data_IF_933577354616
#
_entry.id   IF_933577354616
#
_cell.length_a   1.000
_cell.length_b   1.000
_cell.length_c   1.000
_cell.angle_alpha   90.00
_cell.angle_beta   90.00
_cell.angle_gamma   90.00
#
_symmetry.space_group_name_H-M   'P 1'
#
loop_
_entity.id
_entity.type
_entity.pdbx_description
1 polymer ?
#
# COMPACT_ATOMS: atom_id res chain seq x y z
N UNK A 1 15.25 29.76 2.17
CA UNK A 1 15.12 27.55 1.74
C UNK A 1 14.97 27.13 2.47
N UNK A 2 13.90 27.11 3.24
CA UNK A 2 13.70 26.46 4.52
C UNK A 2 12.95 25.00 4.60
N UNK A 3 14.12 24.31 5.12
CA UNK A 3 14.39 23.00 5.49
C UNK A 3 13.18 22.71 6.37
N UNK A 4 12.09 22.18 5.89
CA UNK A 4 10.91 21.00 7.10
C UNK A 4 11.43 19.93 7.11
N UNK A 5 11.20 20.18 8.80
CA UNK A 5 11.66 19.09 9.74
C UNK A 5 11.15 17.70 8.96
N UNK A 6 10.52 17.31 8.11
CA UNK A 6 9.90 15.97 7.30
C UNK A 6 11.04 15.51 6.73
N UNK A 7 12.20 16.29 6.18
CA UNK A 7 13.49 16.05 5.33
C UNK A 7 14.28 15.70 5.79
N UNK A 8 14.58 15.74 7.56
CA UNK A 8 15.40 15.48 8.47
C UNK A 8 15.49 14.26 9.01
N UNK A 9 14.23 13.61 8.43
CA UNK A 9 13.70 12.44 9.19
C UNK A 9 13.74 10.89 7.85
N UNK A 10 15.04 11.54 6.66
CA UNK A 10 15.15 10.09 5.60
C UNK A 10 16.85 10.26 5.64
N UNK A 11 17.21 10.84 6.55
CA UNK A 11 18.87 10.60 6.64
C UNK A 11 19.06 9.38 7.45
N UNK A 12 19.53 8.00 7.06
CA UNK A 12 19.62 6.70 7.79
C UNK A 12 18.86 5.74 7.67
N UNK A 13 18.00 5.89 6.75
CA UNK A 13 16.85 4.71 6.70
C UNK A 13 15.87 4.58 7.52
N UNK A 14 15.16 5.69 7.96
CA UNK A 14 14.43 5.83 9.40
C UNK A 14 13.09 4.84 8.94
N UNK A 15 12.31 4.34 9.80
CA UNK A 15 10.83 4.23 10.18
C UNK A 15 10.20 5.32 10.55
N UNK A 16 9.00 5.43 9.88
CA UNK A 16 7.87 6.54 9.81
C UNK A 16 6.59 5.77 10.11
N UNK A 17 6.57 5.71 11.69
CA UNK A 17 5.25 4.85 11.81
C UNK A 17 4.78 3.61 11.35
N UNK A 18 6.15 2.47 11.19
CA UNK A 18 5.99 1.61 10.50
C UNK A 18 6.03 1.38 9.34
N UNK A 19 6.46 2.39 8.06
CA UNK A 19 6.77 2.77 6.97
C UNK A 19 8.50 2.70 7.04
N UNK A 20 9.12 2.07 6.23
CA UNK A 20 10.55 1.73 6.43
C UNK A 20 10.95 2.37 4.56
N UNK A 21 11.79 3.51 4.38
CA UNK A 21 12.46 3.94 3.24
C UNK A 21 14.01 3.55 3.24
N UNK A 22 14.29 3.22 1.87
CA UNK A 22 15.55 2.69 1.45
C UNK A 22 16.13 3.49 0.34
N UNK A 23 17.00 4.46 1.00
CA UNK A 23 17.41 5.75 -0.46
C UNK A 23 18.11 4.89 -1.36
N UNK A 24 18.88 4.15 -1.18
CA UNK A 24 19.81 3.58 -2.45
C UNK A 24 19.30 2.85 -3.29
N UNK A 25 18.01 2.32 -2.99
CA UNK A 25 17.22 1.25 -3.38
C UNK A 25 16.07 2.27 -4.33
N UNK A 26 15.62 2.82 -3.53
CA UNK A 26 14.18 3.81 -3.89
C UNK A 26 12.70 2.76 -3.06
N UNK A 27 13.57 1.90 -2.10
CA UNK A 27 12.59 0.94 -2.08
C UNK A 27 11.60 1.66 -0.32
N UNK A 28 10.26 1.75 -1.08
CA UNK A 28 9.49 2.63 0.25
C UNK A 28 8.36 1.06 0.69
N UNK A 29 8.02 0.94 1.64
CA UNK A 29 7.21 -0.08 2.24
C UNK A 29 6.64 -0.07 4.24
N UNK A 30 5.93 -0.84 4.08
CA UNK A 30 5.34 -1.03 5.45
C UNK A 30 3.87 -1.94 5.60
N UNK A 31 3.87 -1.91 6.67
CA UNK A 31 2.46 -3.21 7.49
C UNK A 31 1.63 -2.35 8.00
N UNK A 32 0.32 -2.40 7.90
CA UNK A 32 -0.83 -1.94 8.27
C UNK A 32 -1.07 -0.52 8.07
N UNK A 33 -0.92 0.33 9.16
CA UNK A 33 -1.32 2.16 9.10
C UNK A 33 0.24 2.49 8.38
N UNK A 34 1.61 1.28 8.80
CA UNK A 34 2.86 1.85 7.89
C UNK A 34 2.46 1.59 6.14
N UNK A 35 1.68 0.67 6.10
CA UNK A 35 1.19 0.78 4.52
C UNK A 35 0.92 1.62 3.84
N UNK A 36 0.04 2.22 4.56
CA UNK A 36 -1.20 3.66 4.10
C UNK A 36 -0.12 4.82 3.98
N UNK A 37 0.89 5.09 5.44
CA UNK A 37 2.15 5.81 4.97
C UNK A 37 3.30 5.90 4.32
N UNK A 38 3.26 4.50 3.87
CA UNK A 38 4.37 3.95 2.99
C UNK A 38 4.10 4.73 1.67
N UNK A 39 2.63 4.79 1.10
CA UNK A 39 2.24 4.91 -0.02
C UNK A 39 2.11 6.47 -0.09
N UNK A 40 1.75 7.28 0.96
CA UNK A 40 1.79 8.76 1.31
C UNK A 40 3.06 9.26 0.76
N UNK A 41 4.02 8.48 1.46
CA UNK A 41 5.16 9.07 0.98
C UNK A 41 5.43 8.39 -0.34
N UNK A 42 5.36 8.00 -0.80
CA UNK A 42 5.69 7.40 -2.31
C UNK A 42 5.36 8.09 -3.25
N UNK A 43 3.86 8.78 -3.09
CA UNK A 43 3.21 9.78 -3.85
C UNK A 43 4.03 11.27 -3.72
N UNK A 44 4.42 11.48 -2.20
CA UNK A 44 5.10 12.47 -2.18
C UNK A 44 6.45 12.52 -3.13
N UNK A 45 7.21 11.49 -2.78
CA UNK A 45 8.51 11.38 -3.48
C UNK A 45 8.27 11.87 -5.17
N UNK A 46 7.18 10.68 -5.90
CA UNK A 46 6.89 11.04 -7.15
C UNK A 46 6.61 12.92 -7.52
N UNK A 47 5.74 13.52 -6.34
CA UNK A 47 5.46 14.72 -6.59
C UNK A 47 6.81 15.50 -6.27
N UNK A 48 7.31 15.50 -5.83
CA UNK A 48 8.76 16.24 -5.31
C UNK A 48 10.08 16.39 -6.44
N UNK A 49 9.59 15.07 -7.46
CA UNK A 49 10.54 15.09 -8.08
C UNK A 49 11.91 14.34 -7.72
N UNK A 50 11.87 13.96 -6.48
CA UNK A 50 13.12 13.84 -5.77
C UNK A 50 14.27 12.24 -6.48
N UNK A 51 13.64 11.50 -6.85
CA UNK A 51 13.96 10.39 -7.55
C UNK A 51 12.96 10.48 -8.88
N UNK A 52 14.05 9.98 -10.10
CA UNK A 52 13.38 9.10 -10.89
C UNK A 52 12.10 7.89 -10.34
N UNK A 53 10.76 8.33 -11.05
CA UNK A 53 9.86 7.23 -10.91
C UNK A 53 9.95 5.73 -11.19
N UNK A 54 11.07 5.58 -12.13
CA UNK A 54 11.30 3.70 -12.35
C UNK A 54 12.70 3.68 -11.32
N UNK A 55 12.84 4.41 -10.11
CA UNK A 55 13.29 4.07 -9.38
C UNK A 55 12.84 3.58 -8.14
N UNK A 56 11.64 3.86 -7.99
CA UNK A 56 10.93 4.17 -7.14
C UNK A 56 9.64 2.62 -6.54
N UNK A 57 9.98 2.01 -5.50
CA UNK A 57 9.88 0.06 -5.50
C UNK A 57 8.60 0.34 -4.34
N UNK A 58 7.41 0.81 -4.21
CA UNK A 58 6.53 0.75 -3.23
C UNK A 58 5.96 -0.87 -3.06
N UNK A 59 5.62 -1.18 -1.65
CA UNK A 59 5.65 -2.63 -1.19
C UNK A 59 5.19 -2.76 -0.14
N UNK A 60 3.71 -2.51 0.09
CA UNK A 60 2.95 -2.62 1.93
C UNK A 60 2.09 -4.04 1.81
N UNK A 61 2.31 -4.17 2.81
CA UNK A 61 1.79 -5.44 3.26
C UNK A 61 -0.04 -4.84 4.79
N UNK A 62 -1.37 -5.53 4.35
CA UNK A 62 -2.45 -5.26 5.18
C UNK A 62 -2.75 -3.86 4.81
N UNK A 63 -2.55 -3.06 4.13
CA UNK A 63 -2.44 -1.42 3.73
C UNK A 63 -4.01 -1.45 3.88
N UNK A 64 -4.81 -0.54 4.76
CA UNK A 64 -5.99 0.00 4.55
C UNK A 64 -5.73 1.13 3.17
N UNK A 65 -6.95 1.60 3.09
CA UNK A 65 -7.14 2.28 1.94
C UNK A 65 -6.91 3.62 1.88
N UNK A 66 -5.87 4.41 1.37
CA UNK A 66 -4.87 5.42 1.76
C UNK A 66 -5.25 7.09 1.09
N UNK A 67 -6.54 7.10 0.01
CA UNK A 67 -7.14 7.74 -0.47
C UNK A 67 -8.27 7.51 -1.55
N UNK A 68 -8.94 8.32 -1.88
CA UNK A 68 -9.76 8.59 -2.78
C UNK A 68 -9.66 7.47 -4.29
N UNK A 69 -10.45 7.39 -5.61
CA UNK A 69 -10.36 6.89 -6.75
C UNK A 69 -9.50 7.83 -7.83
N UNK A 70 -9.21 9.33 -7.22
CA UNK A 70 -8.24 9.98 -7.88
C UNK A 70 -6.90 9.84 -7.26
N UNK A 71 -6.64 9.84 -6.27
CA UNK A 71 -5.40 9.26 -5.53
C UNK A 71 -4.94 7.87 -6.15
N UNK A 72 -5.90 6.94 -6.08
CA UNK A 72 -5.57 5.82 -6.60
C UNK A 72 -4.78 5.84 -7.97
N UNK A 73 -5.75 6.31 -8.99
CA UNK A 73 -5.65 6.43 -10.05
C UNK A 73 -4.57 7.44 -10.71
N UNK A 74 -3.62 8.33 -9.93
CA UNK A 74 -2.96 8.80 -9.88
C UNK A 74 -1.75 7.92 -9.62
N UNK A 75 -1.69 7.20 -8.59
CA UNK A 75 -0.78 6.33 -8.13
C UNK A 75 -0.15 5.14 -8.93
N UNK A 76 -1.80 4.51 -9.68
CA UNK A 76 -1.16 3.69 -10.89
C UNK A 76 -0.74 4.28 -12.07
N UNK A 77 -0.92 5.40 -12.10
CA UNK A 77 -0.46 6.53 -13.70
C UNK A 77 1.50 6.72 -13.18
N UNK A 78 1.79 6.92 -11.89
CA UNK A 78 2.55 7.63 -11.41
C UNK A 78 3.83 6.68 -11.29
N UNK A 79 3.53 5.67 -10.42
CA UNK A 79 4.43 4.32 -10.22
C UNK A 79 3.89 2.97 -11.06
N UNK A 80 4.08 2.89 -12.09
CA UNK A 80 3.52 1.87 -12.95
C UNK A 80 4.62 0.84 -13.12
N UNK A 81 5.36 0.82 -12.57
CA UNK A 81 6.76 -0.42 -13.13
C UNK A 81 6.63 -1.33 -11.50
N UNK A 82 6.49 -0.82 -10.00
CA UNK A 82 6.86 -1.46 -9.25
C UNK A 82 5.86 -0.85 -7.50
N UNK A 83 4.75 -1.34 -7.78
CA UNK A 83 3.73 -0.56 -7.33
C UNK A 83 2.93 -2.22 -7.00
N UNK A 84 2.98 -2.50 -5.17
CA UNK A 84 2.46 -3.96 -4.89
C UNK A 84 1.87 -3.45 -3.33
N UNK A 85 0.54 -4.07 -3.35
CA UNK A 85 -0.07 -4.22 -2.28
C UNK A 85 -0.17 -5.87 -1.80
N UNK A 86 0.51 -6.82 -0.99
CA UNK A 86 -0.03 -7.53 -0.48
C UNK A 86 -0.69 -7.63 0.77
N UNK A 87 -1.97 -8.92 0.57
CA UNK A 87 -3.36 -8.63 1.52
C UNK A 87 -3.07 -9.96 1.67
N UNK A 88 -4.14 -10.41 2.83
CA UNK A 88 -4.06 -12.13 3.01
C UNK A 88 -6.06 -11.96 3.66
N UNK A 89 -6.40 -12.99 2.88
CA UNK A 89 -7.60 -13.84 3.06
C UNK A 89 -8.26 -12.61 3.85
N UNK A 90 -9.30 -12.46 5.15
CA UNK A 90 -10.26 -11.82 5.33
C UNK A 90 -9.56 -11.07 6.23
N UNK A 91 -8.44 -10.07 5.85
CA UNK A 91 -8.00 -9.07 6.39
C UNK A 91 -8.98 -7.95 6.55
N UNK A 92 -9.59 -7.07 7.83
CA UNK A 92 -10.33 -6.51 7.89
C UNK A 92 -9.79 -4.93 7.53
N UNK A 93 -8.36 -4.78 7.97
CA UNK A 93 -7.52 -3.23 7.71
C UNK A 93 -7.91 -3.07 6.40
N UNK A 94 -7.16 -3.92 4.88
CA UNK A 94 -7.41 -3.88 3.60
C UNK A 94 -8.75 -3.41 3.43
N UNK A 95 -10.23 -3.21 4.24
CA UNK A 95 -11.27 -3.10 3.81
C UNK A 95 -11.56 -0.85 5.03
N UNK A 96 -11.00 -0.85 5.41
CA UNK A 96 -11.02 0.24 6.26
C UNK A 96 -10.00 1.40 5.61
N UNK A 97 -10.57 2.84 5.83
CA UNK A 97 -11.65 2.99 5.91
C UNK A 97 -13.09 2.69 4.73
N UNK A 98 -14.18 2.35 4.64
CA UNK A 98 -14.94 1.61 3.75
C UNK A 98 -15.21 2.57 2.58
N UNK A 99 -15.87 2.23 1.33
CA UNK A 99 -15.33 2.80 0.24
C UNK A 99 -17.00 4.11 0.39
N UNK A 100 -18.15 3.40 1.34
CA UNK A 100 -19.05 4.92 1.20
C UNK A 100 -18.52 5.80 1.84
N UNK A 101 -17.32 5.94 2.63
CA UNK A 101 -17.34 7.25 3.32
C UNK A 101 -16.63 8.56 2.80
N UNK A 102 -15.99 8.04 1.70
CA UNK A 102 -15.73 9.13 0.63
C UNK A 102 -15.17 8.42 -0.67
N UNK A 103 -15.81 7.21 -1.20
CA UNK A 103 -14.94 6.74 -2.24
C UNK A 103 -13.51 6.71 -1.99
N UNK A 104 -13.02 6.09 -0.90
CA UNK A 104 -11.76 5.25 -0.73
C UNK A 104 -11.41 4.76 -1.45
N UNK A 105 -10.48 4.51 -2.16
CA UNK A 105 -10.00 2.95 -2.96
C UNK A 105 -8.77 3.23 -2.88
N UNK A 106 -8.26 1.77 -3.60
CA UNK A 106 -6.63 0.74 -3.20
C UNK A 106 -6.44 0.82 -4.42
N UNK A 107 -5.37 1.62 -5.23
CA UNK A 107 -4.33 1.54 -6.31
C UNK A 107 -4.18 -0.13 -6.78
N UNK A 108 -4.25 -0.22 -8.03
CA UNK A 108 -4.11 -0.77 -9.04
C UNK A 108 -4.08 -2.49 -8.96
N UNK A 109 -2.58 -2.74 -8.28
CA UNK A 109 -2.12 -4.06 -8.16
C UNK A 109 -2.19 -4.70 -6.45
N UNK A 110 -2.68 -6.00 -6.77
CA UNK A 110 -3.06 -6.56 -5.64
C UNK A 110 -2.00 -8.14 -5.30
N UNK A 111 -1.23 -8.46 -4.85
CA UNK A 111 -1.08 -9.54 -4.74
C UNK A 111 -1.68 -10.19 -3.06
N UNK A 112 -2.56 -10.85 -3.85
CA UNK A 112 -3.74 -11.42 -2.53
C UNK A 112 -3.04 -13.04 -2.27
N UNK A 113 -3.01 -13.26 -0.42
CA UNK A 113 -2.95 -15.15 0.00
C UNK A 113 -4.32 -15.21 -0.02
N UNK A 114 -5.03 -16.22 -0.48
CA UNK A 114 -5.81 -16.93 0.00
C UNK A 114 -5.99 -17.35 1.33
N UNK A 115 -4.88 -17.34 1.98
CA UNK A 115 -4.49 -18.50 2.94
C UNK A 115 -3.58 -17.80 4.04
N UNK A 116 -2.49 -18.74 4.76
CA UNK A 116 -2.27 -18.01 5.96
C UNK A 116 -0.36 -17.81 5.68
N UNK A 117 -0.14 -17.09 3.81
CA UNK A 117 1.09 -16.49 3.58
C UNK A 117 2.07 -17.94 4.28
N UNK A 118 2.30 -19.04 4.41
CA UNK A 118 3.47 -19.97 4.63
C UNK A 118 3.83 -20.22 3.41
N UNK A 119 5.58 -20.45 3.99
CA UNK A 119 6.43 -20.60 2.77
C UNK A 119 5.75 -21.44 1.45
N UNK A 120 6.38 -20.77 0.79
CA UNK A 120 5.73 -21.62 -0.71
C UNK A 120 4.13 -21.44 -1.03
N UNK A 121 3.95 -20.27 0.07
CA UNK A 121 2.20 -20.27 -0.28
C UNK A 121 1.67 -20.26 -1.90
N UNK A 122 0.69 -21.04 -2.51
CA UNK A 122 0.15 -20.03 -3.51
C UNK A 122 -0.30 -18.67 -3.19
N UNK A 123 -0.16 -17.56 -4.53
CA UNK A 123 -1.32 -16.18 -4.27
C UNK A 123 -1.74 -15.77 -5.84
N UNK A 124 -2.67 -14.98 -5.42
CA UNK A 124 -3.41 -14.63 -6.76
C UNK A 124 -2.55 -12.91 -7.04
N UNK A 125 -2.59 -12.72 -8.29
CA UNK A 125 -2.38 -11.33 -8.54
C UNK A 125 -3.27 -10.78 -9.45
N UNK A 126 -3.52 -9.54 -8.78
CA UNK A 126 -5.15 -9.03 -9.08
C UNK A 126 -4.69 -7.55 -9.52
N UNK A 127 -4.77 -7.92 -10.94
CA UNK A 127 -4.35 -6.70 -12.01
C UNK A 127 -5.49 -6.65 -12.97
N UNK A 128 -6.47 -5.17 -12.42
CA UNK A 128 -7.11 -5.00 -13.59
C UNK A 128 -8.43 -3.91 -13.19
N UNK A 129 -8.50 -3.82 -12.17
CA UNK A 129 -9.75 -2.72 -11.37
C UNK A 129 -9.75 -2.73 -9.54
N UNK A 130 -9.87 -1.47 -9.64
CA UNK A 130 -10.06 -0.66 -7.91
C UNK A 130 -10.96 -1.96 -7.14
N UNK A 131 -10.58 -2.67 -6.13
CA UNK A 131 -11.04 -3.30 -5.36
C UNK A 131 -11.90 -4.94 -6.03
N UNK A 132 -10.71 -5.84 -6.33
CA UNK A 132 -11.20 -6.95 -7.28
C UNK A 132 -11.85 -8.01 -6.66
N UNK A 133 -12.81 -8.38 -7.21
CA UNK A 133 -14.02 -9.62 -6.73
C UNK A 133 -13.07 -10.66 -6.40
N UNK A 134 -11.81 -11.26 -6.97
CA UNK A 134 -11.18 -12.38 -7.07
C UNK A 134 -10.28 -12.31 -5.60
N UNK A 135 -9.83 -11.11 -5.40
CA UNK A 135 -8.94 -10.66 -4.26
C UNK A 135 -9.72 -10.29 -3.06
N UNK A 136 -8.59 -9.66 -2.19
CA UNK A 136 -9.38 -9.29 -0.78
C UNK A 136 -10.92 -8.58 -0.76
N UNK A 137 -11.25 -7.83 -2.07
CA UNK A 137 -12.88 -7.79 -2.07
C UNK A 137 -13.77 -8.45 -2.00
N UNK A 138 -13.80 -9.99 -1.86
CA UNK A 138 -14.32 -10.68 -2.29
C UNK A 138 -14.60 -10.61 -0.66
N UNK A 139 -14.40 -10.53 0.30
CA UNK A 139 -14.29 -10.62 1.48
C UNK A 139 -14.94 -9.09 2.57
N UNK A 140 -15.17 -8.04 1.49
CA UNK A 140 -15.59 -6.74 1.88
C UNK A 140 -16.92 -6.59 2.31
N UNK A 141 -17.86 -7.53 1.94
CA UNK A 141 -19.11 -7.81 3.05
C UNK A 141 -19.28 -8.36 4.10
N UNK A 142 -17.66 -9.30 4.32
CA UNK A 142 -18.03 -10.20 5.53
C UNK A 142 -16.85 -9.39 6.85
N UNK A 143 -17.37 -8.39 7.61
CA UNK A 143 -17.10 -7.82 8.86
C UNK A 143 -17.09 -9.44 10.08
N UNK A 144 -16.46 -10.28 9.58
CA UNK A 144 -16.75 -11.43 10.69
C UNK A 144 -15.44 -11.50 11.30
N UNK A 145 -16.20 -11.65 12.88
CA UNK A 145 -14.67 -11.78 14.15
C UNK A 145 -14.01 -13.12 13.95
N UNK A 146 -13.04 -13.27 12.79
CA UNK A 146 -12.06 -14.08 12.96
C UNK A 146 -10.59 -13.26 12.65
N UNK A 147 -9.98 -13.05 13.91
CA UNK A 147 -8.59 -12.47 14.04
C UNK A 147 -8.17 -12.11 13.63
N UNK A 148 -7.64 -10.49 12.80
CA UNK A 148 -6.86 -10.41 11.71
C UNK A 148 -5.17 -10.63 12.37
N UNK A 149 -5.33 -11.47 12.13
CA UNK A 149 -3.25 -11.95 12.29
C UNK A 149 -2.88 -11.28 11.63
N UNK A 150 -2.33 -9.75 12.15
CA UNK A 150 -1.59 -8.97 11.36
C UNK A 150 0.06 -9.57 11.06
N UNK A 151 0.32 -9.13 9.19
CA UNK A 151 1.01 -9.92 8.93
C UNK A 151 2.84 -10.02 9.78
#
# INVERSE_FOLDING_TARGET
MTEYKVFKLFRGGVLIGGAKYVRDSGRITGHSLGGALASLAAAKIVHSKAIPQERIKLVTFGQPRTGDSGFASGMASSLSFYNYRVTRARDLVVHVPPRVFQDYAHYRTEIFYDNDMKPGAKWIRCVGGDEDKNCANKYGHVLNNKSSLFI
#
